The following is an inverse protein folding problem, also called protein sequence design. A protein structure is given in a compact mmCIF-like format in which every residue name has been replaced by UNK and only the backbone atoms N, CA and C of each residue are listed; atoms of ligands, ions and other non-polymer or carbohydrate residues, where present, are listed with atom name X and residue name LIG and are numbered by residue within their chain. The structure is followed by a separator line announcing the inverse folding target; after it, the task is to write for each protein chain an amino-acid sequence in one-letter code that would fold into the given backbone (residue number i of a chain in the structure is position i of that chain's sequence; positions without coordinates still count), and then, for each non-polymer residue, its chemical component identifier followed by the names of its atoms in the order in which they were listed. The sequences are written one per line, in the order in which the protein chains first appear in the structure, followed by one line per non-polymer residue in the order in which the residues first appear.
data_IF_007787846063
#
_entry.id   IF_007787846063
#
_cell.length_a   1.000
_cell.length_b   1.000
_cell.length_c   1.000
_cell.angle_alpha   90.00
_cell.angle_beta   90.00
_cell.angle_gamma   90.00
#
_symmetry.space_group_name_H-M   'P 1'
#
loop_
_entity.id
_entity.type
_entity.pdbx_description
1 polymer ?
#
# COMPACT_ATOMS: atom_id res chain seq x y z
N UNK A 1 28.34 -4.03 -6.86
CA UNK A 1 27.71 -2.59 -6.97
C UNK A 1 26.86 -2.17 -8.33
N UNK A 2 25.72 -2.89 -7.85
CA UNK A 2 24.99 -2.86 -9.14
C UNK A 2 25.18 -0.62 -9.63
N UNK A 3 25.42 -0.55 -10.91
CA UNK A 3 25.01 1.62 -11.48
C UNK A 3 24.03 1.18 -11.54
N UNK A 4 23.50 2.30 -10.60
CA UNK A 4 22.00 2.93 -11.18
C UNK A 4 22.30 3.56 -12.16
N UNK A 5 21.75 3.36 -13.25
CA UNK A 5 21.65 3.93 -14.45
C UNK A 5 19.80 4.61 -14.61
N UNK A 6 19.78 5.79 -15.34
CA UNK A 6 18.54 6.56 -15.21
C UNK A 6 17.49 5.82 -15.92
N UNK A 7 16.33 5.41 -15.60
CA UNK A 7 15.47 4.60 -16.39
C UNK A 7 14.78 5.15 -17.71
N UNK A 8 15.36 6.44 -18.23
CA UNK A 8 14.89 6.89 -19.82
C UNK A 8 16.13 6.33 -20.24
N UNK A 9 16.12 5.75 -21.25
CA UNK A 9 16.42 5.07 -22.24
C UNK A 9 17.32 6.11 -23.30
N UNK A 10 16.39 7.65 -23.17
CA UNK A 10 17.55 8.28 -24.18
C UNK A 10 17.82 9.41 -23.27
N UNK A 11 17.83 8.97 -21.80
CA UNK A 11 18.84 10.25 -21.20
C UNK A 11 20.29 10.18 -21.05
N UNK A 12 20.85 11.05 -21.50
CA UNK A 12 22.56 11.83 -22.01
C UNK A 12 23.20 12.01 -21.02
N UNK A 13 22.32 12.15 -19.98
CA UNK A 13 23.37 12.86 -18.46
C UNK A 13 23.36 10.95 -18.54
N UNK A 14 24.76 10.64 -18.28
CA UNK A 14 25.59 9.42 -17.67
C UNK A 14 25.33 9.34 -16.26
N UNK A 15 25.80 8.05 -15.81
CA UNK A 15 25.39 7.80 -14.57
C UNK A 15 26.22 8.55 -13.60
N UNK A 16 26.59 9.92 -13.54
CA UNK A 16 27.19 10.87 -13.07
C UNK A 16 26.23 11.10 -11.92
N UNK A 17 26.89 10.56 -10.55
CA UNK A 17 26.78 10.96 -9.68
C UNK A 17 25.38 11.39 -8.56
N UNK A 18 24.32 11.77 -9.40
CA UNK A 18 22.82 11.98 -8.87
C UNK A 18 21.80 10.98 -8.00
N UNK A 19 22.22 11.11 -7.00
CA UNK A 19 20.85 10.05 -6.69
C UNK A 19 19.72 10.19 -7.21
N UNK A 20 19.87 9.08 -7.89
CA UNK A 20 18.30 8.63 -8.44
C UNK A 20 17.11 8.66 -8.01
N UNK A 21 16.27 9.58 -8.47
CA UNK A 21 14.68 9.60 -7.97
C UNK A 21 13.64 8.76 -8.39
N UNK A 22 13.71 7.72 -7.29
CA UNK A 22 13.13 6.30 -7.70
C UNK A 22 11.17 6.81 -8.02
N UNK A 23 10.94 5.94 -9.13
CA UNK A 23 8.94 6.09 -9.10
C UNK A 23 8.35 6.16 -8.09
N UNK A 24 7.74 7.39 -7.89
CA UNK A 24 6.57 7.34 -6.07
C UNK A 24 6.03 6.02 -6.58
N UNK A 25 5.33 5.13 -7.33
CA UNK A 25 4.62 4.12 -7.26
C UNK A 25 4.66 3.05 -7.60
N UNK A 26 6.12 2.64 -7.85
CA UNK A 26 6.73 1.39 -7.90
C UNK A 26 7.47 1.28 -7.05
N UNK A 27 8.57 2.27 -6.99
CA UNK A 27 9.83 2.60 -5.98
C UNK A 27 11.04 1.34 -7.25
N UNK A 28 10.52 1.10 -8.05
CA UNK A 28 11.69 -0.38 -8.62
C UNK A 28 12.61 0.69 -10.05
N UNK A 29 12.42 2.00 -10.62
CA UNK A 29 12.82 2.55 -11.45
C UNK A 29 12.97 3.65 -10.80
N UNK A 30 14.87 4.33 -11.35
CA UNK A 30 15.38 5.29 -10.55
C UNK A 30 15.49 6.80 -11.99
N UNK A 31 14.72 8.26 -11.82
CA UNK A 31 15.39 8.40 -12.97
C UNK A 31 16.21 9.99 -12.27
N UNK A 32 16.90 10.38 -13.87
CA UNK A 32 17.76 11.74 -13.13
C UNK A 32 16.90 12.75 -12.98
N UNK A 33 15.51 12.79 -13.12
CA UNK A 33 14.83 14.00 -13.07
C UNK A 33 13.41 13.44 -13.43
N UNK A 34 12.29 14.38 -12.88
CA UNK A 34 10.75 14.46 -13.82
C UNK A 34 10.67 14.36 -15.00
N UNK A 35 11.31 15.05 -15.82
CA UNK A 35 11.34 14.82 -17.00
C UNK A 35 11.66 13.67 -17.31
N UNK A 36 12.83 13.20 -17.03
CA UNK A 36 13.54 11.53 -17.59
C UNK A 36 12.05 10.81 -17.29
N UNK A 37 11.74 11.13 -16.04
CA UNK A 37 9.86 10.03 -16.13
C UNK A 37 9.14 10.38 -16.53
N UNK A 38 8.78 11.54 -17.24
CA UNK A 38 7.57 11.53 -17.95
C UNK A 38 8.21 11.32 -19.88
N UNK A 39 9.09 11.30 -19.79
CA UNK A 39 9.42 10.74 -21.30
C UNK A 39 9.77 9.18 -21.24
N UNK A 40 9.77 8.91 -20.22
CA UNK A 40 10.09 7.10 -20.05
C UNK A 40 8.40 6.62 -19.65
N UNK A 41 7.61 7.38 -19.46
CA UNK A 41 6.26 7.19 -19.33
C UNK A 41 5.64 6.02 -19.89
N UNK A 42 5.54 6.39 -21.20
CA UNK A 42 5.00 5.49 -22.49
C UNK A 42 4.97 4.03 -22.33
N UNK A 43 6.58 3.92 -21.80
CA UNK A 43 7.29 2.73 -21.83
C UNK A 43 6.60 2.04 -20.29
N UNK A 44 7.19 2.52 -19.57
CA UNK A 44 7.28 2.21 -18.22
C UNK A 44 5.66 2.36 -16.92
N UNK A 45 5.12 2.95 -17.96
CA UNK A 45 3.64 2.60 -17.28
C UNK A 45 3.00 1.45 -17.39
N UNK A 46 3.23 0.75 -18.62
CA UNK A 46 2.96 -0.42 -18.32
C UNK A 46 3.29 -1.66 -17.41
N UNK A 47 4.42 -1.44 -17.05
CA UNK A 47 5.46 -2.55 -16.14
C UNK A 47 5.13 -1.83 -14.42
N UNK A 48 4.78 -0.55 -14.54
CA UNK A 48 4.69 0.01 -13.40
C UNK A 48 3.37 -0.77 -12.29
N UNK A 49 3.90 -0.99 -11.46
CA UNK A 49 3.44 -1.96 -10.55
C UNK A 49 3.39 -1.43 -9.14
N UNK A 50 2.74 -1.14 -8.18
CA UNK A 50 2.71 -0.88 -6.92
C UNK A 50 3.36 -2.01 -6.23
N UNK A 51 3.91 -1.86 -5.18
CA UNK A 51 4.34 -2.81 -4.27
C UNK A 51 2.99 -3.65 -3.59
N UNK A 52 3.52 -4.94 -3.25
CA UNK A 52 2.55 -5.89 -2.68
C UNK A 52 2.89 -5.16 -1.49
N UNK A 53 1.49 -5.33 -0.54
CA UNK A 53 1.67 -5.47 1.18
C UNK A 53 1.68 -7.04 1.33
N UNK A 54 2.80 -7.22 2.25
CA UNK A 54 2.51 -8.71 2.86
C UNK A 54 2.06 -8.82 4.48
N UNK A 55 0.40 -8.85 4.32
CA UNK A 55 0.04 -9.14 5.40
C UNK A 55 -0.73 -10.18 5.65
N UNK A 56 0.04 -10.30 7.34
CA UNK A 56 -0.11 -11.52 8.55
C UNK A 56 -1.29 -11.30 8.84
N UNK A 57 -2.29 -12.27 8.87
CA UNK A 57 -3.90 -12.25 9.33
C UNK A 57 -3.94 -13.02 10.36
N UNK A 58 -4.73 -12.88 11.06
CA UNK A 58 -5.02 -13.65 12.83
C UNK A 58 -6.26 -14.31 13.16
N UNK A 59 -6.94 -15.16 13.26
CA UNK A 59 -8.38 -15.57 13.37
C UNK A 59 -8.31 -15.53 14.88
N UNK A 60 -9.36 -14.21 15.38
CA UNK A 60 -9.49 -14.39 16.54
C UNK A 60 -8.25 -14.46 17.80
N UNK A 61 -7.15 -14.09 17.45
CA UNK A 61 -5.94 -14.04 18.43
C UNK A 61 -5.81 -14.24 19.84
N UNK A 62 -7.25 -13.45 20.39
CA UNK A 62 -7.79 -13.17 21.67
C UNK A 62 -8.14 -14.47 22.40
N UNK A 63 -9.02 -15.44 21.57
CA UNK A 63 -9.27 -16.70 21.75
C UNK A 63 -9.59 -17.98 20.67
N UNK A 64 -8.50 -17.65 20.09
CA UNK A 64 -7.54 -19.01 19.26
C UNK A 64 -6.14 -18.89 19.49
N UNK A 65 -5.52 -19.56 20.47
CA UNK A 65 -4.24 -19.31 20.74
C UNK A 65 -3.94 -20.46 20.73
N UNK A 66 -4.10 -22.16 20.56
CA UNK A 66 -3.25 -23.15 19.78
C UNK A 66 -4.31 -24.03 19.67
N UNK A 67 -4.30 -24.60 18.46
CA UNK A 67 -3.43 -24.00 17.49
C UNK A 67 -4.04 -22.58 17.16
N UNK A 68 -2.53 -21.50 16.79
CA UNK A 68 -2.77 -20.38 16.23
C UNK A 68 -3.58 -20.58 14.93
N UNK A 69 -4.16 -19.72 14.43
CA UNK A 69 -4.72 -20.50 12.92
C UNK A 69 -4.06 -18.63 12.29
N UNK A 70 -3.10 -18.55 11.75
CA UNK A 70 -2.46 -17.54 10.46
C UNK A 70 -2.97 -17.97 9.09
N UNK A 71 -2.68 -16.96 8.62
CA UNK A 71 -2.43 -16.84 6.88
C UNK A 71 -1.62 -15.63 6.76
N UNK A 72 -0.78 -15.55 5.48
CA UNK A 72 0.03 -14.35 4.82
C UNK A 72 -0.37 -14.49 3.99
N UNK A 73 -0.98 -13.18 3.52
CA UNK A 73 -1.17 -12.84 2.11
C UNK A 73 -0.42 -11.58 1.56
N UNK A 74 -0.07 -11.65 0.11
CA UNK A 74 0.68 -10.75 -0.44
C UNK A 74 -0.88 -9.89 -1.22
N UNK A 75 -1.17 -8.95 -1.04
CA UNK A 75 -2.27 -7.71 -1.56
C UNK A 75 -2.26 -6.78 -2.31
N UNK A 76 -1.92 -6.53 -3.34
CA UNK A 76 -1.97 -5.54 -4.25
C UNK A 76 -2.41 -4.54 -3.34
N UNK A 77 -1.13 -3.01 -3.30
CA UNK A 77 -1.54 -1.62 -2.65
C UNK A 77 -2.70 -0.83 -3.15
N UNK A 78 -3.08 -1.09 -4.47
CA UNK A 78 -4.55 -0.42 -4.72
C UNK A 78 -5.72 -1.33 -4.80
N UNK A 79 -5.69 -2.81 -4.00
CA UNK A 79 -6.81 -4.02 -3.80
C UNK A 79 -7.88 -3.20 -3.04
N UNK A 80 -9.28 -2.98 -3.69
CA UNK A 80 -10.45 -2.84 -2.83
C UNK A 80 -10.40 -3.73 -1.20
N UNK A 81 -11.07 -3.28 -0.47
CA UNK A 81 -11.52 -4.13 0.82
C UNK A 81 -12.44 -5.21 0.54
N UNK A 82 -12.96 -5.23 -0.33
CA UNK A 82 -13.93 -6.04 -1.12
C UNK A 82 -13.41 -7.53 -1.46
N UNK A 83 -12.08 -7.19 -2.13
CA UNK A 83 -11.10 -7.86 -3.28
C UNK A 83 -10.45 -8.69 -1.96
N UNK A 84 -9.92 -7.90 -0.79
CA UNK A 84 -9.43 -8.26 0.24
C UNK A 84 -10.04 -9.81 1.11
N UNK A 85 -11.25 -8.75 1.08
CA UNK A 85 -12.43 -9.87 1.97
C UNK A 85 -12.10 -11.30 1.07
N UNK A 86 -12.48 -11.51 -0.19
CA UNK A 86 -12.54 -12.15 -0.82
C UNK A 86 -11.01 -13.64 -0.70
N UNK A 87 -10.29 -12.32 -0.82
CA UNK A 87 -9.25 -13.74 -0.64
C UNK A 87 -9.14 -13.85 0.68
N UNK A 88 -9.64 -13.29 1.93
CA UNK A 88 -9.32 -13.65 2.96
C UNK A 88 -10.36 -14.89 2.71
N UNK A 89 -11.70 -15.03 2.44
CA UNK A 89 -12.08 -16.26 2.18
C UNK A 89 -11.55 -17.26 1.44
N UNK A 90 -11.12 -17.12 0.43
CA UNK A 90 -10.36 -18.42 -0.11
C UNK A 90 -9.13 -18.94 0.87
N UNK A 91 -8.46 -17.63 1.20
CA UNK A 91 -7.25 -18.60 2.35
C UNK A 91 -7.44 -19.08 3.42
N UNK A 92 -8.66 -18.71 3.98
CA UNK A 92 -9.49 -19.74 5.51
C UNK A 92 -10.75 -20.55 5.01
N UNK A 93 -10.86 -20.69 3.64
CA UNK A 93 -11.89 -21.80 3.00
C UNK A 93 -13.23 -21.10 3.58
N UNK A 94 -13.62 -20.49 3.56
CA UNK A 94 -14.99 -19.54 4.71
C UNK A 94 -15.70 -19.59 3.18
N UNK A 95 -17.28 -20.19 3.35
CA UNK A 95 -18.30 -19.70 2.62
C UNK A 95 -18.87 -17.68 2.71
N UNK A 96 -19.01 -18.16 1.57
CA UNK A 96 -20.06 -16.28 1.00
C UNK A 96 -21.25 -16.57 1.63
N UNK A 97 -21.65 -16.49 2.84
CA UNK A 97 -22.83 -16.54 3.24
C UNK A 97 -22.72 -15.35 4.48
N UNK A 98 -22.24 -14.98 4.99
CA UNK A 98 -22.24 -13.98 5.98
C UNK A 98 -21.86 -12.62 5.12
N UNK A 99 -22.82 -11.59 5.92
CA UNK A 99 -21.76 -10.36 6.17
C UNK A 99 -20.63 -9.81 6.53
N UNK A 100 -19.99 -9.33 6.46
CA UNK A 100 -18.35 -8.68 6.16
C UNK A 100 -18.07 -6.85 6.54
N UNK A 101 -17.44 -6.45 7.48
CA UNK A 101 -17.22 -5.54 7.62
C UNK A 101 -15.39 -5.40 7.83
N UNK A 102 -14.71 -3.72 7.67
CA UNK A 102 -13.35 -3.56 7.61
C UNK A 102 -13.63 -2.64 8.91
N UNK A 103 -12.82 -2.65 10.12
CA UNK A 103 -12.37 -1.74 11.22
C UNK A 103 -10.76 -1.24 11.14
N UNK A 104 -10.95 -0.26 10.77
CA UNK A 104 -9.35 0.49 10.53
C UNK A 104 -8.98 1.32 11.97
N UNK A 105 -7.54 1.36 12.73
CA UNK A 105 -7.75 2.23 13.68
C UNK A 105 -7.20 3.77 13.19
N UNK A 106 -7.92 4.71 12.91
CA UNK A 106 -7.63 5.82 12.54
C UNK A 106 -5.95 6.33 13.08
N UNK A 107 -4.46 6.13 13.18
CA UNK A 107 -3.27 6.49 13.82
C UNK A 107 -3.54 7.87 14.01
N UNK A 108 -4.49 9.19 13.19
CA UNK A 108 -4.21 10.52 13.64
C UNK A 108 -5.27 10.90 14.69
N UNK A 109 -6.11 9.62 14.88
CA UNK A 109 -7.59 10.10 16.03
C UNK A 109 -7.08 10.37 17.02
N UNK A 110 -7.15 11.25 17.67
CA UNK A 110 -7.06 11.49 19.18
C UNK A 110 -8.67 11.66 19.68
N UNK A 111 -8.81 10.63 21.20
CA UNK A 111 -9.77 11.34 21.70
C UNK A 111 -9.95 12.29 22.45
N UNK A 112 -11.42 13.35 22.31
CA UNK A 112 -11.05 14.54 23.07
C UNK A 112 -11.23 14.58 24.48
N UNK A 113 -10.08 15.49 25.20
CA UNK A 113 -10.78 15.53 26.47
C UNK A 113 -11.67 15.83 27.04
N UNK A 114 -12.40 16.84 26.29
CA UNK A 114 -14.16 16.86 26.42
C UNK A 114 -15.11 16.70 25.64
N UNK A 115 -15.91 16.17 26.00
CA UNK A 115 -17.65 16.82 25.09
C UNK A 115 -17.63 18.00 24.31
N UNK A 116 -17.34 18.63 25.12
CA UNK A 116 -17.70 20.38 24.67
C UNK A 116 -16.85 20.47 23.29
N UNK A 117 -15.46 20.23 23.40
CA UNK A 117 -14.56 20.56 21.97
C UNK A 117 -15.14 19.87 20.63
N UNK A 118 -15.90 18.81 20.80
CA UNK A 118 -16.27 17.66 19.99
C UNK A 118 -17.57 18.80 19.51
N UNK A 119 -18.41 19.42 19.99
CA UNK A 119 -19.56 19.92 19.60
C UNK A 119 -18.96 21.05 18.89
N UNK A 120 -18.08 22.05 19.67
CA UNK A 120 -17.59 23.41 18.59
C UNK A 120 -17.35 23.11 17.57
N UNK A 121 -16.36 21.88 17.33
CA UNK A 121 -15.39 21.48 16.32
C UNK A 121 -16.22 20.86 15.08
N UNK A 122 -17.60 20.57 15.67
CA UNK A 122 -18.62 20.16 14.25
C UNK A 122 -19.62 21.36 13.93
N UNK A 123 -19.99 22.35 14.93
CA UNK A 123 -20.98 23.38 14.54
C UNK A 123 -19.80 24.21 13.25
N UNK A 124 -18.86 24.43 12.69
CA UNK A 124 -17.63 24.79 12.03
C UNK A 124 -17.21 24.66 10.83
N UNK A 125 -18.13 23.24 10.70
CA UNK A 125 -18.08 22.78 9.07
C UNK A 125 -19.25 23.06 8.87
#
# INVERSE_FOLDING_TARGET
MASQQCGNSSCTKGAASAALKACSRCRKVGYCSRECQTVAWTTHKTSCRRQNYIVKFHLSPGNITNPEVVRTLSCPADTSLYHLHVALQVAFGWATTHSFDFAVKDPSYREPDNVMDVIKRKMLM
#
